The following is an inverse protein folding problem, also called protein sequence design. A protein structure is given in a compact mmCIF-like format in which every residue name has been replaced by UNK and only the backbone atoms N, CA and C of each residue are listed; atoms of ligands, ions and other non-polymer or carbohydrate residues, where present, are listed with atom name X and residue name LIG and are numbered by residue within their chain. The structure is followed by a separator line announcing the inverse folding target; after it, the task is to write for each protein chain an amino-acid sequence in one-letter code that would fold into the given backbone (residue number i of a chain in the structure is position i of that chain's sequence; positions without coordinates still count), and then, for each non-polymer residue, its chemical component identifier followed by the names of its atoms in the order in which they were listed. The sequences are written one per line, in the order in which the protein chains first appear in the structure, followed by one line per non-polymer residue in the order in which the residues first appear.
data_IF_822328865194
#
_entry.id   IF_822328865194
#
_cell.length_a   1.000
_cell.length_b   1.000
_cell.length_c   1.000
_cell.angle_alpha   90.00
_cell.angle_beta   90.00
_cell.angle_gamma   90.00
#
_symmetry.space_group_name_H-M   'P 1'
#
loop_
_entity.id
_entity.type
_entity.pdbx_description
1 polymer ?
#
# COMPACT_ATOMS: atom_id res chain seq x y z
N UNK A 1 -19.33 -24.45 5.45
CA UNK A 1 -18.22 -24.12 5.75
C UNK A 1 -19.44 -22.83 6.59
N UNK A 2 -18.66 -22.35 7.69
CA UNK A 2 -19.27 -21.80 8.59
C UNK A 2 -19.15 -20.43 7.77
N UNK A 3 -20.27 -18.88 8.69
CA UNK A 3 -19.81 -18.02 8.39
C UNK A 3 -18.98 -17.27 9.36
N UNK A 4 -17.69 -17.06 8.51
CA UNK A 4 -16.48 -16.38 9.13
C UNK A 4 -16.79 -15.06 8.44
N UNK A 5 -16.56 -13.84 9.57
CA UNK A 5 -15.85 -12.66 8.95
C UNK A 5 -14.44 -12.61 8.37
N UNK A 6 -14.31 -12.34 7.39
CA UNK A 6 -12.76 -12.11 6.84
C UNK A 6 -12.64 -10.53 7.04
N UNK A 7 -11.13 -10.27 7.69
CA UNK A 7 -11.06 -9.06 7.69
C UNK A 7 -10.86 -8.71 5.79
N UNK A 8 -10.47 -7.31 5.47
CA UNK A 8 -9.93 -6.92 4.41
C UNK A 8 -8.23 -6.76 4.67
N UNK A 9 -6.96 -7.08 4.03
CA UNK A 9 -5.91 -7.35 4.46
C UNK A 9 -5.55 -6.14 3.39
N UNK A 10 -4.85 -5.30 3.92
CA UNK A 10 -3.80 -3.68 3.47
C UNK A 10 -2.61 -4.09 3.52
N UNK A 11 -1.62 -3.47 2.99
CA UNK A 11 0.08 -2.96 3.07
C UNK A 11 -0.09 -1.68 2.88
N UNK A 12 0.50 -1.38 3.72
CA UNK A 12 1.15 -0.29 3.61
C UNK A 12 3.22 0.08 3.46
N UNK A 13 3.52 1.15 2.88
CA UNK A 13 4.97 1.11 2.87
C UNK A 13 5.67 1.72 2.92
N UNK A 14 7.07 2.29 4.04
CA UNK A 14 7.70 3.56 3.91
C UNK A 14 8.31 3.21 2.41
N UNK A 15 8.88 4.30 2.03
CA UNK A 15 9.98 4.26 1.13
C UNK A 15 10.53 5.43 1.21
N UNK A 16 11.91 4.93 1.95
CA UNK A 16 13.03 6.44 1.91
C UNK A 16 13.85 6.20 1.31
N UNK A 17 14.70 7.59 0.98
CA UNK A 17 15.53 7.95 -0.48
C UNK A 17 17.17 7.70 0.30
N UNK A 18 17.91 7.81 0.01
CA UNK A 18 19.36 7.27 0.40
C UNK A 18 19.67 8.77 1.54
N UNK A 19 19.10 9.45 2.15
CA UNK A 19 19.16 10.53 2.94
C UNK A 19 17.96 10.33 4.26
N UNK A 20 17.44 9.46 4.09
CA UNK A 20 16.11 8.92 4.90
C UNK A 20 15.10 9.91 5.02
N UNK A 21 14.55 10.98 3.93
CA UNK A 21 13.77 11.22 3.94
C UNK A 21 12.57 10.57 3.34
N UNK A 22 11.21 10.02 3.14
CA UNK A 22 10.72 9.06 2.86
C UNK A 22 9.53 10.00 2.23
N UNK A 23 8.82 9.46 1.18
CA UNK A 23 7.60 9.87 0.38
C UNK A 23 6.26 9.31 0.85
N UNK A 24 5.24 10.47 0.71
CA UNK A 24 3.60 10.39 0.67
C UNK A 24 3.19 10.57 0.05
N UNK A 25 1.75 10.24 -0.12
CA UNK A 25 1.34 10.12 -1.59
C UNK A 25 0.32 10.63 -0.79
N UNK A 26 -0.62 11.87 -1.59
CA UNK A 26 -2.43 12.37 -1.20
C UNK A 26 -3.71 11.31 -1.97
N UNK A 27 -4.06 10.89 -0.90
CA UNK A 27 -5.78 10.19 -1.27
C UNK A 27 -6.29 10.65 -2.47
N UNK A 28 -6.48 10.01 -2.99
CA UNK A 28 -7.41 10.33 -4.40
C UNK A 28 -8.85 10.11 -3.68
N UNK A 29 -8.54 8.87 -3.47
CA UNK A 29 -10.73 8.71 -2.94
C UNK A 29 -10.89 8.62 -1.55
N UNK A 30 -12.13 8.69 -1.06
CA UNK A 30 -12.39 8.57 -0.05
C UNK A 30 -12.14 6.87 0.68
N UNK A 31 -12.17 6.40 1.73
CA UNK A 31 -12.41 7.52 3.22
C UNK A 31 -10.72 8.65 3.17
N UNK A 32 -10.73 9.84 3.38
CA UNK A 32 -9.64 10.42 3.57
C UNK A 32 -9.07 11.46 2.70
N UNK A 33 -9.64 11.54 1.87
CA UNK A 33 -9.78 11.82 0.66
C UNK A 33 -8.84 13.41 0.60
N UNK A 34 -7.91 13.59 -0.55
CA UNK A 34 -6.72 14.60 -0.17
C UNK A 34 -6.05 14.60 1.48
N UNK A 35 -6.23 13.52 2.35
CA UNK A 35 -4.99 13.48 3.04
C UNK A 35 -3.94 12.95 2.63
N UNK A 36 -2.69 13.61 3.04
CA UNK A 36 -1.05 12.57 3.22
C UNK A 36 -1.41 10.96 3.73
N UNK A 37 -0.70 9.98 3.29
CA UNK A 37 -0.86 8.65 3.73
C UNK A 37 0.52 8.23 2.75
N UNK A 38 0.67 6.98 3.60
CA UNK A 38 1.94 5.91 2.88
C UNK A 38 1.67 5.58 1.45
N UNK A 39 2.57 5.16 0.77
CA UNK A 39 1.37 4.37 -0.44
C UNK A 39 1.09 3.10 0.21
N UNK A 40 0.44 2.45 -0.48
CA UNK A 40 -0.57 1.05 0.16
C UNK A 40 -1.39 0.60 -0.34
N UNK A 41 -2.08 -0.44 -0.42
CA UNK A 41 -3.73 -0.83 -0.99
C UNK A 41 -3.68 -2.18 -0.55
N UNK A 42 -4.77 -2.71 -1.10
CA UNK A 42 -5.62 -3.83 -0.44
C UNK A 42 -4.33 -4.97 -1.43
N UNK A 43 -4.19 -6.01 -0.63
CA UNK A 43 -4.05 -7.50 -0.93
C UNK A 43 -4.32 -8.49 -1.69
N UNK A 44 -4.33 -8.59 -2.92
CA UNK A 44 -5.03 -9.99 -4.07
C UNK A 44 -5.29 -10.95 -3.46
N UNK A 45 -5.86 -11.79 -4.20
CA UNK A 45 -6.16 -12.65 -3.98
C UNK A 45 -4.92 -13.95 -4.52
N UNK A 46 -4.06 -14.63 -4.27
CA UNK A 46 -3.18 -15.59 -4.90
C UNK A 46 -1.98 -15.02 -4.61
N UNK A 47 -1.51 -13.31 -4.29
CA UNK A 47 -0.22 -12.79 -3.25
C UNK A 47 0.22 -12.86 -2.21
N UNK A 48 0.95 -12.51 -2.18
CA UNK A 48 1.83 -12.30 -0.41
C UNK A 48 1.87 -10.85 -0.03
N UNK A 49 1.64 -10.45 1.08
CA UNK A 49 1.38 -8.87 1.36
C UNK A 49 2.84 -8.50 1.17
N UNK A 50 4.36 -9.19 0.66
CA UNK A 50 5.30 -8.76 0.29
C UNK A 50 5.26 -8.34 -0.89
N UNK A 51 4.37 -9.10 -1.57
CA UNK A 51 3.87 -8.93 -3.32
C UNK A 51 3.70 -7.91 -3.70
N UNK A 52 2.47 -7.99 -2.50
CA UNK A 52 1.31 -6.33 -2.72
C UNK A 52 1.95 -5.58 -2.64
N UNK A 53 2.97 -5.42 -1.65
CA UNK A 53 3.45 -3.77 -0.75
C UNK A 53 4.12 -3.34 -1.91
N UNK A 54 5.22 -4.65 -3.07
CA UNK A 54 6.07 -3.84 -4.16
C UNK A 54 5.23 -3.46 -5.17
N UNK A 55 4.20 -4.12 -5.45
CA UNK A 55 2.79 -3.81 -7.00
C UNK A 55 2.76 -2.21 -6.43
N UNK A 56 2.00 -2.27 -5.36
CA UNK A 56 1.14 -0.56 -4.34
C UNK A 56 2.51 0.53 -4.89
N UNK A 57 3.90 -0.14 -4.72
CA UNK A 57 4.59 1.05 -3.79
C UNK A 57 4.80 1.07 -5.90
N UNK A 58 5.10 0.58 -6.85
CA UNK A 58 5.18 0.83 -8.19
C UNK A 58 4.09 1.39 -8.41
N UNK A 59 3.07 1.03 -8.23
CA UNK A 59 2.04 1.58 -9.44
C UNK A 59 1.08 3.05 -8.79
N UNK A 60 1.77 3.47 -7.50
CA UNK A 60 1.03 4.74 -7.05
C UNK A 60 2.16 5.70 -6.85
N UNK A 61 3.60 5.45 -6.88
CA UNK A 61 4.73 6.30 -6.72
C UNK A 61 5.37 6.21 -8.28
N UNK A 62 5.43 4.98 -9.32
CA UNK A 62 6.56 4.79 -9.67
C UNK A 62 7.88 4.43 -9.52
N UNK A 63 7.98 3.86 -8.28
CA UNK A 63 9.90 3.77 -7.41
C UNK A 63 9.32 1.72 -7.53
N UNK A 64 10.14 1.65 -7.80
CA UNK A 64 10.13 -0.02 -7.90
C UNK A 64 11.38 -0.52 -6.62
N UNK A 65 11.20 -1.14 -5.26
CA UNK A 65 11.26 -1.29 -4.49
C UNK A 65 11.49 -2.90 -4.43
N UNK A 66 12.39 -3.78 -3.12
CA UNK A 66 12.45 -5.09 -3.09
C UNK A 66 12.40 -5.80 -1.68
#
# INVERSE_FOLDING_TARGET
MGDYKIPSLTTDIFIFDENTDFILIKRKNDPFKNHWALPGGFVEYGETVETAAIREAKEETNIDVE
#
